data_IF_482152591038
#
_entry.id   IF_482152591038
#
_cell.length_a   1.000
_cell.length_b   1.000
_cell.length_c   1.000
_cell.angle_alpha   90.00
_cell.angle_beta   90.00
_cell.angle_gamma   90.00
#
_symmetry.space_group_name_H-M   'P 1'
#
loop_
_entity.id
_entity.type
_entity.pdbx_description
1 polymer ?
#
# COMPACT_ATOMS: atom_id res chain seq x y z
N UNK A 1 -9.48 -3.60 -19.71
CA UNK A 1 -8.64 -4.62 -19.46
C UNK A 1 -8.08 -5.21 -18.52
N UNK A 2 -7.82 -6.27 -18.13
CA UNK A 2 -7.91 -6.72 -16.47
C UNK A 2 -6.88 -7.58 -16.41
N UNK A 3 -6.30 -7.42 -14.64
CA UNK A 3 -5.21 -7.96 -14.12
C UNK A 3 -5.96 -9.13 -13.02
N UNK A 4 -5.82 -10.17 -12.84
CA UNK A 4 -5.79 -10.85 -11.71
C UNK A 4 -5.34 -12.24 -11.48
N UNK A 5 -5.71 -12.83 -10.47
CA UNK A 5 -5.04 -14.39 -9.94
C UNK A 5 -3.71 -13.97 -10.00
N UNK A 6 -2.78 -13.36 -9.38
CA UNK A 6 -1.54 -13.10 -9.02
C UNK A 6 -1.22 -13.33 -8.02
N UNK A 7 0.01 -14.73 -8.00
CA UNK A 7 0.65 -15.07 -6.66
C UNK A 7 2.13 -14.31 -7.04
N UNK A 8 2.81 -14.05 -6.06
CA UNK A 8 4.31 -13.69 -5.92
C UNK A 8 4.18 -14.54 -4.40
N UNK A 9 5.49 -15.11 -4.67
CA UNK A 9 5.69 -16.06 -3.14
C UNK A 9 7.08 -16.30 -3.02
N UNK A 10 7.99 -16.40 -1.87
CA UNK A 10 9.53 -16.89 -1.55
C UNK A 10 10.35 -15.88 -2.16
N UNK A 11 9.79 -14.63 -2.27
CA UNK A 11 10.86 -13.32 -2.56
C UNK A 11 11.89 -13.10 -1.65
N UNK A 12 12.99 -11.96 -2.04
CA UNK A 12 13.76 -11.41 -1.12
C UNK A 12 13.99 -9.99 -1.87
N UNK A 13 13.04 -8.55 -1.83
CA UNK A 13 13.20 -7.78 -2.04
C UNK A 13 13.64 -6.79 -1.81
N UNK A 14 14.34 -5.61 -2.55
CA UNK A 14 15.15 -4.42 -2.55
C UNK A 14 14.70 -3.39 -3.16
N UNK A 15 15.12 -2.41 -3.09
CA UNK A 15 14.99 -1.23 -3.76
C UNK A 15 15.78 -0.02 -3.31
N UNK A 16 16.19 0.63 -4.31
CA UNK A 16 17.47 2.23 -4.01
C UNK A 16 16.20 3.54 -3.61
N UNK A 17 14.89 3.45 -4.67
CA UNK A 17 13.78 4.21 -4.77
C UNK A 17 12.95 3.42 -5.36
N UNK A 18 12.21 2.99 -4.75
CA UNK A 18 10.43 2.44 -4.87
C UNK A 18 9.75 2.19 -3.94
N UNK A 19 8.64 1.78 -4.09
CA UNK A 19 7.78 0.27 -3.39
C UNK A 19 8.85 -0.60 -3.59
N UNK A 20 8.36 -1.24 -2.52
CA UNK A 20 9.15 -3.05 -2.61
C UNK A 20 8.41 -4.01 -3.56
N UNK A 21 7.15 -3.99 -2.46
CA UNK A 21 6.02 -4.75 -3.24
C UNK A 21 4.81 -4.11 -3.28
N UNK A 22 4.39 -4.10 -4.95
CA UNK A 22 3.26 -2.92 -4.86
C UNK A 22 2.20 -3.71 -6.16
N UNK A 23 1.06 -3.13 -5.62
CA UNK A 23 -0.02 -3.45 -6.73
C UNK A 23 -0.58 -1.91 -7.12
N UNK A 24 -0.71 -1.61 -8.55
CA UNK A 24 -1.30 -0.35 -8.77
C UNK A 24 0.18 -0.14 -8.97
N UNK A 25 0.20 1.61 -9.62
CA UNK A 25 -0.55 2.61 -8.80
C UNK A 25 -1.64 2.71 -10.09
N UNK A 26 -1.63 2.71 -11.26
CA UNK A 26 -1.80 2.68 -12.21
C UNK A 26 -3.17 1.86 -13.11
N UNK A 27 -3.94 1.52 -11.80
CA UNK A 27 -5.10 0.39 -12.17
C UNK A 27 -5.97 1.65 -13.36
N UNK A 28 -6.38 1.49 -14.39
CA UNK A 28 -7.06 2.05 -15.49
C UNK A 28 -6.58 3.14 -16.15
N UNK A 29 -7.57 3.96 -16.71
CA UNK A 29 -7.14 4.99 -17.90
C UNK A 29 -8.01 5.66 -17.92
N UNK A 30 -7.31 6.97 -18.13
CA UNK A 30 -8.65 7.98 -18.78
C UNK A 30 -9.36 7.98 -19.91
N UNK A 31 -9.35 6.83 -20.58
CA UNK A 31 -9.55 6.54 -22.00
C UNK A 31 -10.62 5.43 -21.47
N UNK A 32 -10.72 4.46 -20.21
CA UNK A 32 -11.72 3.50 -20.02
C UNK A 32 -11.41 3.59 -18.62
N UNK A 33 -11.99 4.83 -17.89
CA UNK A 33 -12.14 4.79 -16.31
C UNK A 33 -12.84 3.81 -15.47
N UNK A 34 -13.39 2.66 -16.16
CA UNK A 34 -13.85 1.92 -14.89
C UNK A 34 -13.96 0.61 -15.65
N UNK A 35 -14.03 0.34 -16.63
CA UNK A 35 -13.36 -1.17 -16.93
C UNK A 35 -12.46 -1.96 -16.75
N UNK A 36 -11.15 -1.73 -16.35
CA UNK A 36 -10.08 -2.22 -15.92
C UNK A 36 -10.05 -2.26 -14.34
N UNK A 37 -9.20 -3.36 -14.05
CA UNK A 37 -9.77 -4.03 -12.43
C UNK A 37 -8.04 -4.64 -12.39
N UNK A 38 -7.66 -4.78 -11.23
CA UNK A 38 -6.44 -5.75 -10.36
C UNK A 38 -7.11 -5.94 -9.31
N UNK A 39 -7.57 -7.47 -9.62
CA UNK A 39 -7.93 -8.23 -8.55
C UNK A 39 -7.21 -9.91 -7.93
N UNK A 40 -7.27 -10.69 -6.75
CA UNK A 40 -7.27 -11.29 -5.92
C UNK A 40 -5.38 -11.98 -6.55
N UNK A 41 -4.99 -11.01 -5.74
CA UNK A 41 -3.36 -10.75 -5.91
C UNK A 41 -2.73 -10.89 -4.52
N UNK A 42 -1.81 -12.35 -4.45
CA UNK A 42 -0.94 -12.39 -3.09
C UNK A 42 0.46 -12.34 -3.20
N UNK A 43 0.71 -11.46 -2.29
CA UNK A 43 2.50 -11.52 -1.85
C UNK A 43 2.64 -12.61 -0.54
N UNK A 44 3.23 -14.03 -0.61
CA UNK A 44 3.60 -14.63 0.56
C UNK A 44 4.88 -14.72 0.62
N UNK A 45 4.98 -15.49 2.24
CA UNK A 45 6.39 -15.49 2.32
C UNK A 45 7.37 -14.84 1.78
N UNK A 46 8.12 -13.54 2.15
CA UNK A 46 8.50 -12.64 1.75
C UNK A 46 9.14 -12.06 2.81
N UNK A 47 10.87 -11.61 2.14
CA UNK A 47 11.41 -10.45 3.17
C UNK A 47 11.57 -9.36 2.34
N UNK A 48 11.82 -8.23 2.79
CA UNK A 48 12.04 -6.87 2.29
C UNK A 48 13.07 -6.71 2.84
N UNK A 49 14.08 -6.73 2.68
CA UNK A 49 15.50 -5.72 3.12
C UNK A 49 15.53 -4.80 3.23
N UNK A 50 15.08 -3.83 2.85
CA UNK A 50 15.00 -2.17 2.97
C UNK A 50 14.19 -1.96 2.24
N UNK A 51 13.85 -0.52 2.77
CA UNK A 51 12.99 0.40 1.87
C UNK A 51 13.67 2.02 2.70
N UNK A 52 14.02 2.40 1.65
CA UNK A 52 15.09 4.08 1.62
C UNK A 52 14.32 4.96 1.50
N UNK A 53 14.06 6.18 2.70
CA UNK A 53 13.96 7.29 2.31
C UNK A 53 14.33 8.26 1.56
N UNK A 54 14.02 9.20 -0.09
CA UNK A 54 14.91 9.50 -0.25
C UNK A 54 15.83 10.64 0.99
N UNK A 55 16.98 11.09 0.68
CA UNK A 55 17.52 11.80 1.56
C UNK A 55 17.10 13.35 2.27
N UNK A 56 16.23 14.16 0.68
CA UNK A 56 15.03 15.50 1.32
C UNK A 56 13.96 15.01 1.48
N UNK A 57 13.76 13.67 1.38
CA UNK A 57 12.36 13.35 2.29
C UNK A 57 12.35 13.66 3.58
N UNK A 58 11.02 14.89 3.99
CA UNK A 58 10.32 15.09 4.63
C UNK A 58 9.31 14.09 5.57
N UNK A 59 9.24 14.00 6.72
CA UNK A 59 7.77 13.55 7.71
C UNK A 59 6.57 14.08 7.07
N UNK A 60 5.67 13.68 5.75
CA UNK A 60 4.22 13.95 5.59
C UNK A 60 4.30 14.98 3.98
N UNK A 61 5.71 13.80 3.94
CA UNK A 61 6.02 14.35 2.02
C UNK A 61 4.88 13.41 1.30
N UNK A 62 4.70 13.48 0.07
CA UNK A 62 3.67 12.66 -0.64
C UNK A 62 4.16 12.00 -1.63
N UNK A 63 3.86 10.91 -2.57
CA UNK A 63 4.06 10.21 -3.20
C UNK A 63 5.65 9.79 -3.50
N UNK A 64 5.87 9.45 -4.15
CA UNK A 64 7.56 9.28 -4.80
C UNK A 64 8.63 9.82 -3.55
N UNK A 65 8.53 11.04 -3.45
CA UNK A 65 8.86 11.66 -2.64
C UNK A 65 8.83 11.79 -0.97
N UNK A 66 7.67 11.19 -0.82
CA UNK A 66 7.10 11.00 0.82
C UNK A 66 7.27 9.69 1.20
N UNK A 67 8.69 8.93 0.96
CA UNK A 67 8.90 7.91 0.88
C UNK A 67 8.10 6.49 0.53
N UNK A 68 8.72 6.17 -0.22
CA UNK A 68 8.38 4.35 -0.61
C UNK A 68 8.30 3.58 0.29
N UNK A 69 7.27 2.77 0.59
CA UNK A 69 6.50 1.78 1.17
C UNK A 69 7.38 0.01 0.60
N UNK A 70 7.64 -0.46 1.83
CA UNK A 70 7.73 -2.19 1.85
C UNK A 70 6.76 -2.81 1.23
N UNK A 71 5.50 -2.49 1.80
CA UNK A 71 4.53 -3.51 0.53
C UNK A 71 3.48 -2.41 0.54
N UNK A 72 2.88 -2.12 -0.13
CA UNK A 72 2.11 -1.16 -1.22
C UNK A 72 0.50 -1.82 -1.76
N UNK A 73 -0.34 -1.19 -1.29
CA UNK A 73 -2.07 -0.98 -2.35
C UNK A 73 -2.17 -0.03 -2.50
N UNK A 74 -1.78 0.59 -4.08
CA UNK A 74 -2.21 1.92 -4.24
C UNK A 74 -2.89 1.86 -5.34
N UNK A 75 -3.96 2.85 -4.97
CA UNK A 75 -4.90 3.12 -6.71
C UNK A 75 -4.74 4.85 -6.90
N UNK A 76 -4.25 5.10 -8.10
CA UNK A 76 -4.98 6.72 -8.36
C UNK A 76 -3.88 7.16 -9.83
N UNK A 77 -4.81 8.57 -9.62
CA UNK A 77 -3.74 9.21 -11.01
C UNK A 77 -2.63 9.52 -10.77
N UNK A 78 -1.79 9.08 -11.49
CA UNK A 78 -0.16 9.87 -11.53
C UNK A 78 0.21 10.67 -12.34
N UNK A 79 0.58 12.05 -12.36
CA UNK A 79 0.85 13.09 -13.08
C UNK A 79 -0.16 12.99 -14.20
N UNK A 80 -1.60 13.33 -14.50
CA UNK A 80 -2.47 13.32 -14.93
C UNK A 80 -2.92 11.87 -15.66
N UNK A 81 -1.81 10.68 -15.50
CA UNK A 81 -2.31 9.05 -16.28
C UNK A 81 -3.09 8.36 -14.82
N UNK A 82 -3.50 7.24 -15.84
CA UNK A 82 -4.25 6.46 -14.55
C UNK A 82 -6.16 6.97 -14.47
N UNK A 83 -6.29 5.58 -13.39
CA UNK A 83 -7.55 6.45 -12.94
C UNK A 83 -8.81 5.79 -13.06
N UNK A 84 -9.72 5.42 -12.07
CA UNK A 84 -11.03 4.99 -11.95
C UNK A 84 -10.93 2.88 -12.08
N UNK A 85 -10.29 2.54 -12.12
CA UNK A 85 -9.71 1.39 -12.20
C UNK A 85 -10.16 0.58 -11.18
N UNK A 86 -11.02 -0.58 -10.75
CA UNK A 86 -11.26 -1.18 -9.53
C UNK A 86 -10.29 -2.29 -8.83
N UNK A 87 -9.67 -2.06 -7.99
CA UNK A 87 -9.05 -2.91 -6.81
C UNK A 87 -9.29 -3.60 -6.24
N UNK A 88 -9.87 -4.86 -5.90
CA UNK A 88 -10.11 -6.26 -4.58
C UNK A 88 -9.05 -7.30 -4.61
N UNK A 89 -9.62 -7.19 -3.64
CA UNK A 89 -9.10 -8.66 -2.82
C UNK A 89 -6.86 -8.73 -3.22
N UNK A 90 -6.62 -7.97 -2.31
CA UNK A 90 -5.16 -7.87 -2.37
C UNK A 90 -4.57 -8.64 -0.54
N UNK A 91 -3.68 -9.34 -0.78
CA UNK A 91 -3.68 -10.32 0.79
C UNK A 91 -1.89 -10.16 0.35
N UNK A 92 -1.82 -9.28 1.39
CA UNK A 92 -0.18 -9.86 1.85
C UNK A 92 -0.14 -10.39 3.17
N UNK A 93 0.85 -11.96 3.11
CA UNK A 93 0.79 -12.45 4.12
C UNK A 93 2.26 -12.97 4.85
N UNK A 94 2.66 -12.92 5.90
CA UNK A 94 3.50 -13.70 6.26
C UNK A 94 5.05 -12.88 5.68
N UNK A 95 5.04 -11.56 5.77
CA UNK A 95 6.37 -10.86 5.29
C UNK A 95 6.94 -10.30 6.42
N UNK A 96 8.38 -10.66 6.40
CA UNK A 96 9.48 -9.82 7.25
C UNK A 96 10.01 -8.33 6.35
N UNK A 97 9.88 -7.55 7.18
CA UNK A 97 10.44 -6.37 6.50
C UNK A 97 11.65 -6.03 7.73
N UNK A 98 12.77 -6.37 7.32
CA UNK A 98 14.06 -5.30 8.18
C UNK A 98 14.24 -4.20 8.21
N UNK A 99 15.44 -3.99 8.98
CA UNK A 99 15.97 -2.91 9.95
C UNK A 99 15.24 -1.42 8.68
N UNK A 100 14.06 -0.68 8.78
CA UNK A 100 13.60 0.40 7.33
C UNK A 100 14.79 1.85 7.84
N UNK A 101 15.22 2.03 6.82
CA UNK A 101 16.34 3.03 6.95
C UNK A 101 14.85 4.43 6.27
N UNK A 102 14.37 4.64 7.33
CA UNK A 102 13.28 6.01 6.89
C UNK A 102 11.93 5.90 5.89
N UNK A 103 11.86 4.57 5.20
CA UNK A 103 10.76 4.40 4.28
C UNK A 103 9.66 3.89 5.16
N UNK A 104 8.44 3.40 5.03
CA UNK A 104 7.39 3.15 5.47
C UNK A 104 6.78 1.42 5.69
N UNK A 105 6.67 1.06 6.49
CA UNK A 105 6.79 -0.06 6.61
C UNK A 105 5.40 -0.55 5.74
N UNK A 106 4.29 -0.21 5.70
CA UNK A 106 3.01 -0.95 4.70
C UNK A 106 2.53 1.07 4.58
N UNK A 107 2.05 0.73 3.60
CA UNK A 107 0.98 1.98 2.84
C UNK A 107 -0.23 1.05 1.75
N UNK A 108 -1.58 1.86 1.98
CA UNK A 108 -2.83 1.93 1.41
C UNK A 108 -3.28 3.21 1.09
N UNK A 109 -3.34 3.29 -0.12
CA UNK A 109 -3.32 4.66 -0.51
C UNK A 109 -4.74 4.78 -2.02
N UNK A 110 -5.72 5.71 -1.60
CA UNK A 110 -6.35 6.03 -3.00
C UNK A 110 -5.70 7.65 -3.00
N UNK A 111 -5.18 7.61 -4.36
CA UNK A 111 -4.67 9.37 -4.84
C UNK A 111 -5.99 9.78 -6.12
N UNK A 112 -6.45 11.03 -5.42
CA UNK A 112 -7.57 11.74 -6.60
C UNK A 112 -7.07 13.10 -6.65
N UNK A 113 -7.37 13.28 -7.72
CA UNK A 113 -7.03 14.90 -8.19
C UNK A 113 -8.50 15.31 -8.50
N UNK A 114 -9.96 14.33 -8.83
CA UNK A 114 -10.89 14.57 -9.40
C UNK A 114 -12.02 13.16 -9.20
N UNK A 115 -12.71 13.30 -10.56
CA UNK A 115 -14.15 12.44 -10.61
C UNK A 115 -13.63 11.30 -11.07
N UNK A 116 -12.35 11.02 -11.66
CA UNK A 116 -11.89 9.32 -12.01
C UNK A 116 -11.17 8.66 -11.28
N UNK A 117 -11.53 8.74 -9.93
CA UNK A 117 -10.49 8.34 -9.07
C UNK A 117 -11.27 6.60 -8.79
N UNK A 118 -10.25 5.40 -8.93
CA UNK A 118 -10.44 4.66 -9.03
C UNK A 118 -10.78 4.23 -6.88
N UNK A 119 -11.57 2.74 -7.67
CA UNK A 119 -11.47 2.37 -6.10
C UNK A 119 -10.53 1.03 -5.30
N UNK A 120 -10.50 0.88 -4.38
CA UNK A 120 -9.74 -0.10 -3.57
C UNK A 120 -10.21 -0.80 -2.80
N UNK A 121 -10.54 -2.15 -2.41
CA UNK A 121 -11.32 -2.71 -1.52
C UNK A 121 -10.92 -4.13 -1.04
N UNK A 122 -10.76 -4.93 0.35
CA UNK A 122 -10.38 -5.94 0.70
C UNK A 122 -8.79 -5.96 0.63
N UNK A 123 -8.37 -5.36 1.31
CA UNK A 123 -6.71 -5.35 1.51
C UNK A 123 -6.40 -5.63 2.96
N UNK A 124 -5.90 -7.00 3.16
CA UNK A 124 -5.00 -7.37 3.79
C UNK A 124 -3.78 -7.55 4.28
N UNK A 125 -3.49 -7.33 5.22
CA UNK A 125 -1.95 -7.11 5.42
C UNK A 125 -2.11 -8.23 6.76
N UNK A 126 -1.28 -9.51 6.87
CA UNK A 126 -1.80 -10.68 8.07
C UNK A 126 -0.31 -11.35 8.41
N UNK A 127 0.41 -11.31 9.57
CA UNK A 127 1.40 -11.53 9.92
C UNK A 127 2.35 -10.96 9.14
N UNK A 128 2.51 -9.92 9.52
CA UNK A 128 3.62 -9.48 9.02
C UNK A 128 4.71 -8.67 10.07
N UNK A 129 5.93 -8.85 10.07
CA UNK A 129 6.85 -8.35 11.54
C UNK A 129 7.87 -7.25 10.61
N UNK A 130 8.34 -6.26 11.64
CA UNK A 130 8.94 -5.02 10.95
C UNK A 130 9.68 -4.86 12.09
N UNK A 131 11.32 -4.14 11.59
CA UNK A 131 12.00 -3.53 12.70
C UNK A 131 12.57 -2.27 12.01
N UNK A 132 12.61 -1.23 13.08
CA UNK A 132 13.23 -0.03 13.08
C UNK A 132 13.56 0.81 14.00
N UNK A 133 14.24 1.64 13.87
CA UNK A 133 14.81 2.84 14.68
C UNK A 133 13.11 3.80 14.77
N UNK A 134 12.82 4.00 13.33
CA UNK A 134 11.14 5.79 13.21
C UNK A 134 10.35 4.58 13.02
N UNK A 135 9.13 4.62 13.16
CA UNK A 135 7.75 4.11 13.20
C UNK A 135 7.53 5.38 12.17
N UNK A 136 7.35 5.48 11.19
CA UNK A 136 5.95 5.93 10.37
C UNK A 136 4.93 5.12 10.15
N UNK A 137 3.64 5.97 10.70
CA UNK A 137 2.37 5.14 10.49
C UNK A 137 2.05 4.48 9.42
N UNK A 138 1.48 3.65 9.45
CA UNK A 138 0.60 2.76 8.10
C UNK A 138 0.10 3.81 7.28
N UNK A 139 -0.23 4.06 6.37
CA UNK A 139 -0.57 5.31 6.06
C UNK A 139 -2.01 4.82 4.90
N UNK A 140 -3.00 5.64 5.60
CA UNK A 140 -4.15 5.44 4.78
C UNK A 140 -4.72 7.01 3.99
N UNK A 141 -4.57 7.23 2.69
CA UNK A 141 -4.42 8.92 2.26
C UNK A 141 -5.72 8.66 1.16
N UNK A 142 -6.30 9.49 0.85
CA UNK A 142 -7.65 10.04 -0.22
C UNK A 142 -8.43 9.37 -0.07
N UNK A 143 -9.48 9.73 0.77
CA UNK A 143 -11.01 8.89 0.43
C UNK A 143 -11.67 9.98 -0.18
N UNK A 144 -11.94 9.63 -1.55
CA UNK A 144 -13.33 10.16 -2.39
C UNK A 144 -14.09 9.73 -1.64
N UNK A 145 -15.75 10.42 -1.22
CA UNK A 145 -16.92 10.36 -0.89
C UNK A 145 -17.06 9.24 -1.79
N UNK A 146 -16.92 9.22 -3.18
CA UNK A 146 -17.84 8.22 -4.16
C UNK A 146 -16.82 7.29 -4.50
N UNK A 147 -15.66 7.10 -4.24
CA UNK A 147 -14.79 6.36 -4.54
C UNK A 147 -14.32 5.58 -3.32
N UNK A 148 -14.41 5.05 -2.42
CA UNK A 148 -14.11 5.13 -0.71
C UNK A 148 -13.09 4.01 -1.31
N UNK A 149 -12.10 3.56 -0.22
CA UNK A 149 -11.24 2.38 0.68
C UNK A 149 -11.90 2.27 1.25
N UNK A 150 -12.35 0.81 1.14
CA UNK A 150 -12.91 0.17 2.32
C UNK A 150 -12.43 -1.58 2.46
N UNK A 151 -12.91 -1.90 3.71
CA UNK A 151 -12.14 -3.46 4.09
C UNK A 151 -10.71 -3.57 4.52
N UNK A 152 -10.01 -3.01 5.08
CA UNK A 152 -8.18 -3.11 5.27
C UNK A 152 -8.62 -3.60 6.43
N UNK A 153 -7.75 -4.54 6.45
CA UNK A 153 -7.53 -5.43 7.64
C UNK A 153 -6.12 -5.54 8.16
N UNK A 154 -5.82 -5.19 9.37
CA UNK A 154 -4.24 -5.90 9.83
C UNK A 154 -4.37 -7.00 11.17
N UNK A 155 -3.83 -8.04 10.45
CA UNK A 155 -4.16 -9.78 11.46
C UNK A 155 -2.40 -9.74 11.79
N UNK A 156 -2.51 -9.49 13.29
CA UNK A 156 -0.97 -10.01 13.65
C UNK A 156 0.16 -9.64 12.62
N UNK A 157 0.13 -7.79 12.96
CA UNK A 157 1.14 -7.16 12.49
C UNK A 157 2.13 -6.39 13.85
N UNK A 158 3.14 -6.69 13.57
CA UNK A 158 4.29 -6.52 14.74
C UNK A 158 5.26 -5.64 14.47
N UNK A 159 5.61 -4.51 15.45
CA UNK A 159 6.85 -3.61 15.06
C UNK A 159 7.22 -3.95 16.61
N UNK A 160 8.78 -4.05 15.93
CA UNK A 160 9.94 -3.88 17.16
C UNK A 160 9.18 -4.88 18.12
N UNK A 161 8.56 -6.03 17.95
CA UNK A 161 8.05 -7.24 18.98
C UNK A 161 6.79 -7.00 19.74
N UNK A 162 5.98 -5.55 19.24
CA UNK A 162 5.15 -5.27 19.50
C UNK A 162 3.61 -5.28 18.36
N UNK A 163 2.61 -5.53 19.20
CA UNK A 163 1.91 -5.53 17.96
C UNK A 163 0.95 -4.44 17.65
N UNK A 164 0.40 -3.99 16.42
CA UNK A 164 0.24 -2.43 16.16
C UNK A 164 -1.57 -2.62 16.51
N UNK A 165 -1.98 -1.59 16.83
CA UNK A 165 -3.51 -1.32 16.99
C UNK A 165 -3.64 -0.10 16.32
N UNK A 166 -4.97 0.04 16.51
CA UNK A 166 -6.18 0.95 15.96
C UNK A 166 -5.33 2.51 16.11
N UNK A 167 -4.83 2.28 17.58
CA UNK A 167 -4.14 3.83 17.90
C UNK A 167 -3.13 4.19 17.24
N UNK A 168 -2.36 4.03 16.52
CA UNK A 168 -0.69 3.40 15.76
C UNK A 168 -1.44 3.86 14.68
N UNK A 169 -2.09 3.95 13.93
CA UNK A 169 -2.06 3.84 12.75
C UNK A 169 -2.80 5.43 12.37
N UNK A 170 -2.37 6.55 11.45
CA UNK A 170 -2.64 7.60 10.90
C UNK A 170 -3.67 7.75 9.84
N UNK A 171 -4.99 8.81 9.63
CA UNK A 171 -5.60 8.82 8.82
C UNK A 171 -6.32 7.90 8.26
N UNK A 172 -6.89 7.02 9.42
CA UNK A 172 -8.17 5.74 9.32
C UNK A 172 -9.60 6.11 8.77
N UNK A 173 -9.56 5.52 7.53
CA UNK A 173 -10.36 5.77 6.68
C UNK A 173 -11.89 4.26 7.77
N UNK A 174 -13.10 4.92 7.39
CA UNK A 174 -14.32 4.34 7.92
C UNK A 174 -14.46 2.85 8.20
N UNK A 175 -13.38 1.86 7.50
CA UNK A 175 -13.74 0.64 7.66
C UNK A 175 -12.28 -0.32 8.25
N UNK A 176 -11.23 0.23 8.99
CA UNK A 176 -10.24 -0.14 8.99
C UNK A 176 -10.71 -1.61 10.60
N UNK A 177 -9.80 -2.69 9.96
CA UNK A 177 -10.60 -3.82 11.05
C UNK A 177 -8.93 -4.37 11.67
N UNK A 178 -8.45 -3.94 12.48
CA UNK A 178 -7.45 -4.22 13.85
C UNK A 178 -7.36 -5.43 14.65
#
# INVERSE_FOLDING_TARGET
MGCEDVLVENCVGWTDCANVFLVGPECGTSREPRTNYIRNVTFRNCIVLETPALYDSKEGDDGWRGGCAAINARVGIYEGLGGGGRMSDILFENIQIENLYGGRPIAVEIVSDGTDTGSLSGVVFRNITFTGDKYLPAQVRGVSREFPLQNVTFDNVVFNGRQIKKADCENICLSIHI
#
